data_IF_059821313214
#
_entry.id   IF_059821313214
#
_cell.length_a   1.000
_cell.length_b   1.000
_cell.length_c   1.000
_cell.angle_alpha   90.00
_cell.angle_beta   90.00
_cell.angle_gamma   90.00
#
_symmetry.space_group_name_H-M   'P 1'
#
loop_
_entity.id
_entity.type
_entity.pdbx_description
1 polymer ?
#
# COMPACT_ATOMS: atom_id res chain seq x y z
N UNK A 1 12.71 6.76 -2.52
CA UNK A 1 11.19 6.11 -2.45
C UNK A 1 10.94 5.43 -2.68
N UNK A 2 9.78 4.42 -1.92
CA UNK A 2 9.93 2.88 -1.84
C UNK A 2 8.76 2.40 -1.98
N UNK A 3 8.34 1.18 -2.10
CA UNK A 3 7.30 0.33 -1.66
C UNK A 3 7.66 -0.61 -0.63
N UNK A 4 6.39 -0.60 0.06
CA UNK A 4 7.21 -1.63 1.43
C UNK A 4 5.55 -2.72 1.64
N UNK A 5 6.43 -3.77 2.10
CA UNK A 5 5.42 -5.26 2.31
C UNK A 5 5.98 -5.61 3.54
N UNK A 6 4.80 -5.99 4.69
CA UNK A 6 4.79 -5.85 5.98
C UNK A 6 4.81 -7.90 6.17
N UNK A 7 5.83 -8.14 7.24
CA UNK A 7 5.31 -9.74 7.62
C UNK A 7 4.42 -9.87 8.42
N UNK A 8 3.67 -9.22 8.84
CA UNK A 8 2.05 -9.49 9.41
C UNK A 8 1.09 -10.03 8.44
N UNK A 9 0.68 -11.22 8.91
CA UNK A 9 0.19 -12.49 7.91
C UNK A 9 -1.27 -11.90 8.49
N UNK A 10 -2.58 -11.47 7.88
CA UNK A 10 -4.09 -11.40 7.99
C UNK A 10 -4.70 -12.39 7.49
N UNK A 11 -6.29 -12.98 7.64
CA UNK A 11 -6.92 -13.56 7.12
C UNK A 11 -7.11 -12.72 6.76
N UNK A 12 -7.71 -13.12 5.45
CA UNK A 12 -9.12 -12.50 4.52
C UNK A 12 -9.79 -13.79 3.82
N UNK A 13 -10.91 -14.27 4.01
CA UNK A 13 -11.84 -15.35 3.76
C UNK A 13 -10.82 -16.73 4.10
N UNK A 14 -10.56 -17.43 3.12
CA UNK A 14 -9.78 -18.51 3.59
C UNK A 14 -8.08 -18.18 2.95
N UNK A 15 -7.95 -16.85 2.61
CA UNK A 15 -6.28 -16.28 2.02
C UNK A 15 -5.73 -15.98 3.36
N UNK A 16 -4.22 -15.84 3.37
CA UNK A 16 -3.26 -15.38 4.43
C UNK A 16 -3.21 -13.90 3.53
N UNK A 17 -3.09 -12.68 4.10
CA UNK A 17 -2.46 -11.80 3.51
C UNK A 17 -1.60 -10.58 3.55
N UNK A 18 -1.03 -10.25 3.10
CA UNK A 18 0.31 -9.00 3.89
C UNK A 18 -0.79 -7.71 2.87
N UNK A 19 0.30 -6.83 4.08
CA UNK A 19 0.02 -5.17 3.62
C UNK A 19 0.94 -4.68 2.72
N UNK A 20 0.77 -3.91 1.41
CA UNK A 20 1.70 -3.37 0.82
C UNK A 20 1.30 -1.84 0.28
N UNK A 21 2.60 -1.02 0.75
CA UNK A 21 1.89 0.48 1.01
C UNK A 21 3.17 0.86 0.72
N UNK A 22 3.47 2.75 0.35
CA UNK A 22 4.64 3.15 -0.77
C UNK A 22 4.50 4.32 0.12
N UNK A 23 5.43 5.08 -0.31
CA UNK A 23 5.70 6.30 0.17
C UNK A 23 4.42 7.35 -1.07
N UNK A 24 4.32 7.15 -2.28
CA UNK A 24 3.69 7.76 -2.94
C UNK A 24 2.52 6.46 -3.79
N UNK A 25 1.30 7.18 -3.87
CA UNK A 25 0.08 6.83 -4.70
C UNK A 25 1.11 6.19 -6.05
N UNK A 26 1.57 6.54 -6.73
CA UNK A 26 2.40 6.61 -8.04
C UNK A 26 3.20 5.40 -7.90
N UNK A 27 4.35 5.02 -6.97
CA UNK A 27 4.71 3.94 -6.75
C UNK A 27 3.77 3.01 -5.93
N UNK A 28 3.02 3.00 -5.68
CA UNK A 28 1.98 1.81 -5.00
C UNK A 28 1.60 0.79 -6.12
N UNK A 29 0.73 2.18 -6.93
CA UNK A 29 0.39 1.54 -8.49
C UNK A 29 0.79 0.60 -9.02
N UNK A 30 2.33 1.63 -9.38
CA UNK A 30 3.43 1.12 -10.31
C UNK A 30 3.93 -0.33 -9.87
N UNK A 31 3.95 -0.71 -8.52
CA UNK A 31 4.21 -2.05 -7.95
C UNK A 31 3.00 -2.84 -8.44
N UNK A 32 1.85 -2.40 -8.02
CA UNK A 32 0.50 -3.32 -8.17
C UNK A 32 0.70 -3.49 -9.19
N UNK A 33 0.85 -2.75 -10.32
CA UNK A 33 0.81 -3.25 -11.82
C UNK A 33 1.53 -4.27 -12.00
N UNK A 34 2.53 -4.41 -11.62
CA UNK A 34 3.77 -4.88 -12.26
C UNK A 34 3.86 -6.19 -11.44
N UNK A 35 3.12 -6.66 -10.11
CA UNK A 35 3.25 -8.12 -9.84
C UNK A 35 1.64 -8.84 -10.19
N UNK A 36 0.90 -7.37 -11.06
CA UNK A 36 -0.80 -8.19 -11.54
C UNK A 36 -1.80 -8.13 -10.38
N UNK A 37 -1.75 -6.89 -9.24
CA UNK A 37 -2.97 -6.58 -8.62
C UNK A 37 -4.03 -5.72 -9.19
N UNK A 38 -4.93 -6.03 -9.29
CA UNK A 38 -5.66 -5.37 -10.17
C UNK A 38 -6.31 -3.46 -9.40
N UNK A 39 -6.73 -2.77 -9.60
CA UNK A 39 -6.92 -1.30 -9.13
C UNK A 39 -8.06 -1.58 -8.00
N UNK A 40 -9.13 -2.68 -8.31
CA UNK A 40 -10.26 -3.02 -7.70
C UNK A 40 -9.84 -3.16 -6.00
N UNK A 41 -8.42 -3.65 -5.61
CA UNK A 41 -8.11 -3.98 -4.55
C UNK A 41 -7.86 -3.57 -3.79
N UNK A 42 -7.20 -2.05 -4.14
CA UNK A 42 -7.00 -0.88 -3.70
C UNK A 42 -7.88 -0.39 -2.73
N UNK A 43 -7.33 -0.34 -1.25
CA UNK A 43 -7.84 0.57 0.04
C UNK A 43 -7.54 1.85 -0.37
N UNK A 44 -8.08 2.46 -1.15
CA UNK A 44 -8.47 4.02 -1.13
C UNK A 44 -8.96 4.32 -0.15
N UNK A 45 -9.91 4.10 0.77
CA UNK A 45 -10.53 5.07 1.96
C UNK A 45 -9.93 4.34 3.33
N UNK A 46 -9.07 3.91 3.48
CA UNK A 46 -8.57 3.08 4.29
C UNK A 46 -7.85 4.64 5.05
N UNK A 47 -7.53 4.59 5.92
CA UNK A 47 -7.02 5.97 6.98
C UNK A 47 -5.57 6.07 6.33
N UNK A 48 -4.93 4.87 5.71
CA UNK A 48 -3.81 4.87 5.35
C UNK A 48 -4.09 3.89 4.04
N UNK A 49 -3.78 4.69 3.06
CA UNK A 49 -4.22 3.67 1.58
C UNK A 49 -2.98 3.00 1.64
N UNK A 50 -3.90 1.43 0.84
CA UNK A 50 -2.66 0.51 0.96
C UNK A 50 -3.73 -0.61 -0.21
N UNK A 51 -2.71 -1.73 -0.43
CA UNK A 51 -3.49 -3.31 -0.94
C UNK A 51 -3.11 -4.32 -0.24
N UNK A 52 -3.88 -5.14 0.29
CA UNK A 52 -3.87 -6.31 0.52
C UNK A 52 -3.69 -7.12 -0.44
N UNK A 53 -2.10 -8.15 0.00
CA UNK A 53 -1.61 -9.00 -1.05
C UNK A 53 -1.44 -10.38 -0.65
N UNK A 54 -1.62 -11.33 -1.84
CA UNK A 54 -1.37 -12.18 -0.85
C UNK A 54 0.26 -12.76 -0.65
N UNK A 55 0.57 -13.80 0.11
CA UNK A 55 2.41 -14.37 0.12
C UNK A 55 2.91 -14.30 -1.47
N UNK A 56 2.18 -14.88 -1.94
CA UNK A 56 3.04 -15.00 -3.60
C UNK A 56 3.22 -13.88 -3.81
N UNK A 57 1.95 -12.52 -4.11
CA UNK A 57 2.02 -11.20 -4.47
C UNK A 57 3.12 -10.28 -3.21
N UNK A 58 3.68 -11.11 -2.45
CA UNK A 58 3.95 -10.47 -1.84
C UNK A 58 6.04 -10.36 -2.21
N UNK A 59 6.02 -12.08 -1.97
CA UNK A 59 7.10 -12.39 -2.91
C UNK A 59 7.72 -11.91 -4.25
N UNK A 60 6.57 -11.64 -5.11
CA UNK A 60 6.56 -11.33 -6.36
C UNK A 60 7.25 -9.60 -5.91
N UNK A 61 6.37 -8.71 -5.27
CA UNK A 61 6.55 -7.51 -4.63
C UNK A 61 8.37 -7.31 -4.26
N UNK A 62 8.98 -8.37 -2.98
CA UNK A 62 9.93 -8.32 -2.46
C UNK A 62 11.24 -8.19 -3.68
N UNK A 63 10.70 -9.45 -4.29
CA UNK A 63 11.73 -9.66 -6.17
C UNK A 63 12.25 -8.09 -6.91
N UNK A 64 11.00 -7.77 -6.66
CA UNK A 64 10.74 -6.30 -8.08
C UNK A 64 11.15 -4.95 -6.68
N UNK A 65 11.58 -5.39 -5.80
CA UNK A 65 12.34 -4.39 -4.83
C UNK A 65 11.67 -3.86 -4.22
N UNK A 66 10.56 -4.28 -3.31
CA UNK A 66 9.84 -3.86 -2.52
C UNK A 66 10.76 -4.04 -0.85
N UNK A 67 10.51 -3.24 -0.11
CA UNK A 67 11.63 -3.50 0.94
C UNK A 67 10.48 -4.09 2.18
N UNK A 68 10.98 -5.14 2.76
CA UNK A 68 10.72 -5.76 3.49
C UNK A 68 10.61 -5.13 5.09
N UNK A 69 9.36 -4.93 5.97
CA UNK A 69 9.44 -4.41 6.89
C UNK A 69 8.94 -4.80 8.30
N UNK A 70 9.25 -4.95 9.28
CA UNK A 70 8.37 -5.37 10.40
C UNK A 70 7.28 -4.86 11.11
N UNK A 71 7.21 -4.93 11.81
CA UNK A 71 5.72 -4.01 12.38
C UNK A 71 6.17 -3.18 13.29
N UNK A 72 7.47 -2.71 13.77
CA UNK A 72 8.00 -1.52 14.11
C UNK A 72 7.97 -0.98 13.13
N UNK A 73 8.54 -1.15 11.90
CA UNK A 73 8.62 -0.64 10.28
C UNK A 73 7.88 -0.57 9.48
N UNK A 74 6.77 -1.25 9.48
CA UNK A 74 5.05 -0.75 9.39
C UNK A 74 4.58 0.45 9.96
N UNK A 75 4.42 0.57 11.10
CA UNK A 75 4.14 1.55 12.36
C UNK A 75 5.04 2.83 11.28
N UNK A 76 6.07 2.80 11.48
CA UNK A 76 6.62 4.16 10.65
C UNK A 76 6.74 4.70 9.59
N UNK A 77 6.48 3.75 8.72
CA UNK A 77 5.84 4.08 7.20
C UNK A 77 4.12 4.29 7.33
N UNK A 78 3.33 4.15 7.98
CA UNK A 78 1.91 4.25 8.83
C UNK A 78 2.09 5.74 9.10
N UNK A 79 2.80 6.23 9.93
CA UNK A 79 2.48 7.41 10.15
C UNK A 79 3.30 8.89 8.95
N UNK A 80 4.31 8.16 8.35
CA UNK A 80 4.62 8.98 7.10
C UNK A 80 3.99 9.54 6.21
N UNK A 81 3.21 8.50 5.98
CA UNK A 81 1.94 8.29 4.79
C UNK A 81 0.93 9.51 5.35
N UNK A 82 0.63 9.08 6.72
CA UNK A 82 -0.62 9.54 7.39
C UNK A 82 0.05 11.11 7.80
N UNK A 83 1.29 11.40 8.46
CA UNK A 83 1.17 13.13 8.41
C UNK A 83 1.64 13.34 7.08
N UNK A 84 1.68 13.13 5.71
CA UNK A 84 1.42 13.70 4.52
C UNK A 84 0.45 13.56 4.06
N UNK A 85 -0.91 13.22 4.39
CA UNK A 85 -2.17 13.29 3.83
C UNK A 85 -2.75 13.78 4.99
N UNK A 86 -2.57 14.19 5.90
CA UNK A 86 -2.90 15.64 7.24
C UNK A 86 -2.37 16.80 6.75
N UNK A 87 -0.96 16.88 6.23
CA UNK A 87 -0.47 18.12 5.40
C UNK A 87 -0.89 18.90 4.68
N UNK A 88 -2.06 18.24 4.25
CA UNK A 88 -2.40 19.05 3.42
C UNK A 88 -4.24 18.82 3.41
N UNK A 89 -5.09 20.17 3.03
CA UNK A 89 -6.27 20.16 3.88
C UNK A 89 -7.21 18.92 2.94
N UNK A 90 -6.37 18.45 1.60
CA UNK A 90 -7.41 17.91 0.30
C UNK A 90 -6.19 16.29 0.29
N UNK A 91 -5.52 16.31 1.41
CA UNK A 91 -5.10 14.66 1.91
C UNK A 91 -3.93 14.91 0.56
N UNK A 92 -3.36 16.06 0.29
CA UNK A 92 -2.20 15.84 -1.07
C UNK A 92 -2.45 15.07 -2.36
N UNK A 93 -0.91 13.90 -2.24
CA UNK A 93 -1.52 13.30 -3.47
C UNK A 93 -2.37 12.46 -3.31
N UNK A 94 -2.11 11.59 -1.85
CA UNK A 94 -3.33 10.70 -1.68
C UNK A 94 -4.21 11.01 -2.12
N UNK A 95 -5.14 12.24 -1.70
CA UNK A 95 -6.38 12.98 -1.52
C UNK A 95 -6.97 12.85 -3.17
N UNK A 96 -6.08 13.40 -4.14
CA UNK A 96 -6.26 13.54 -5.22
C UNK A 96 -6.16 11.84 -6.34
N UNK A 97 -5.36 11.01 -5.56
CA UNK A 97 -5.52 9.75 -5.75
C UNK A 97 -7.06 8.80 -5.50
N UNK A 98 -7.63 9.28 -4.28
CA UNK A 98 -8.64 9.16 -4.28
C UNK A 98 -9.66 9.29 -5.15
N UNK A 99 -9.79 10.78 -5.13
CA UNK A 99 -10.42 11.51 -6.36
C UNK A 99 -10.53 10.90 -7.85
N UNK A 100 -9.34 10.54 -8.36
CA UNK A 100 -9.55 10.00 -9.70
C UNK A 100 -10.20 8.48 -9.69
N UNK A 101 -10.61 8.08 -9.12
CA UNK A 101 -10.69 6.49 -8.92
C UNK A 101 -12.78 6.76 -8.94
N UNK A 102 -13.27 8.13 -9.07
CA UNK A 102 -14.45 8.07 -8.41
C UNK A 102 -15.59 7.69 -9.83
N UNK A 103 -14.85 7.67 -10.50
CA UNK A 103 -15.32 7.14 -12.21
C UNK A 103 -15.69 5.82 -12.17
#
# INVERSE_FOLDING_TARGET
MSVYVDSAVHQFRSMLMCHMLADTPEELHAMADRIGMARKWYQRHASTPHYDISREKRAAAVAAGAIEVDRRGLVAVIRRIRASILASPDGGMWGRDRKVTAS
#
